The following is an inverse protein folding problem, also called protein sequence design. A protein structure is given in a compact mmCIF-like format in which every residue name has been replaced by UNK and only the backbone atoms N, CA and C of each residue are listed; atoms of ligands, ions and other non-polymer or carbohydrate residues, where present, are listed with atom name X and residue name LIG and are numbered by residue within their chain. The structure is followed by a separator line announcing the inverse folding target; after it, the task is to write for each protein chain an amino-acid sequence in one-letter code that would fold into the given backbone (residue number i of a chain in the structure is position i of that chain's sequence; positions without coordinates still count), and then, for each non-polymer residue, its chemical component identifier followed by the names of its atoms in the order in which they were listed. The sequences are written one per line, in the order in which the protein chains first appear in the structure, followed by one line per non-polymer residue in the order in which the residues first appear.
data_IF_455956297539
#
_entry.id   IF_455956297539
#
_cell.length_a   1.000
_cell.length_b   1.000
_cell.length_c   1.000
_cell.angle_alpha   90.00
_cell.angle_beta   90.00
_cell.angle_gamma   90.00
#
_symmetry.space_group_name_H-M   'P 1'
#
loop_
_entity.id
_entity.type
_entity.pdbx_description
1 polymer ?
#
# COMPACT_ATOMS: atom_id res chain seq x y z
N UNK A 1 6.43 1.00 16.67
CA UNK A 1 7.01 -0.42 16.90
C UNK A 1 8.37 -0.86 16.34
N UNK A 2 9.27 -0.38 17.18
CA UNK A 2 11.12 -0.74 16.77
C UNK A 2 10.79 -1.88 16.21
N UNK A 3 10.90 -2.72 15.14
CA UNK A 3 11.20 -3.98 14.77
C UNK A 3 12.81 -3.66 15.05
N UNK A 4 13.53 -4.76 15.55
CA UNK A 4 14.89 -4.91 15.41
C UNK A 4 14.95 -6.34 14.31
N UNK A 5 15.28 -5.83 13.35
CA UNK A 5 15.62 -7.19 11.81
C UNK A 5 17.04 -7.98 12.13
N UNK A 6 17.83 -7.29 12.64
CA UNK A 6 18.98 -7.99 13.24
C UNK A 6 18.62 -9.24 14.38
N UNK A 7 18.18 -9.02 15.48
CA UNK A 7 17.59 -10.04 16.48
C UNK A 7 16.55 -10.99 15.77
N UNK A 8 15.54 -10.94 14.38
CA UNK A 8 15.17 -11.45 14.13
C UNK A 8 15.94 -12.77 12.76
N UNK A 9 16.98 -11.46 12.10
CA UNK A 9 17.69 -12.61 11.25
C UNK A 9 18.31 -13.61 12.04
N UNK A 10 19.04 -13.26 13.35
CA UNK A 10 19.79 -14.13 14.29
C UNK A 10 19.23 -15.44 14.39
N UNK A 11 17.67 -14.91 14.91
CA UNK A 11 17.12 -15.72 15.54
C UNK A 11 16.69 -17.21 13.99
N UNK A 12 16.35 -16.31 13.04
CA UNK A 12 15.78 -17.35 11.83
C UNK A 12 17.16 -17.87 11.31
N UNK A 13 18.35 -17.78 11.72
CA UNK A 13 19.73 -18.39 11.34
C UNK A 13 19.82 -19.73 12.39
N UNK A 14 19.91 -19.35 13.20
CA UNK A 14 19.95 -20.48 14.57
C UNK A 14 19.29 -21.60 13.53
N UNK A 15 20.25 -22.91 13.94
CA UNK A 15 19.87 -23.98 13.88
C UNK A 15 19.69 -24.30 12.28
N UNK A 16 19.94 -23.40 11.45
CA UNK A 16 20.01 -23.55 9.81
C UNK A 16 21.30 -23.85 8.93
N UNK A 17 21.39 -24.67 7.99
CA UNK A 17 22.84 -25.24 7.28
C UNK A 17 23.28 -24.12 6.86
N UNK A 18 24.25 -24.00 6.87
CA UNK A 18 25.29 -22.93 6.18
C UNK A 18 25.23 -22.14 4.94
N UNK A 19 24.34 -22.64 3.52
CA UNK A 19 23.77 -22.55 2.60
C UNK A 19 22.31 -21.75 2.79
N UNK A 20 21.68 -22.08 3.92
CA UNK A 20 20.67 -21.31 4.39
C UNK A 20 21.10 -20.01 5.04
N UNK A 21 22.01 -20.07 5.81
CA UNK A 21 22.67 -18.69 6.50
C UNK A 21 22.80 -17.69 5.38
N UNK A 22 23.32 -17.91 4.77
CA UNK A 22 24.00 -17.58 3.24
C UNK A 22 22.73 -16.67 2.30
N UNK A 23 21.83 -17.63 2.33
CA UNK A 23 20.77 -17.19 1.68
C UNK A 23 19.60 -16.34 2.50
N UNK A 24 19.82 -16.20 3.64
CA UNK A 24 19.32 -15.06 4.50
C UNK A 24 19.98 -14.21 4.73
N UNK A 25 21.31 -13.86 4.25
CA UNK A 25 21.94 -13.35 4.25
C UNK A 25 21.99 -11.81 3.42
N UNK A 26 21.79 -12.92 1.96
CA UNK A 26 21.78 -12.39 0.88
C UNK A 26 20.19 -11.62 0.85
N UNK A 27 19.37 -12.16 1.03
CA UNK A 27 17.80 -11.51 1.01
C UNK A 27 17.61 -10.36 2.03
N UNK A 28 18.47 -10.44 3.22
CA UNK A 28 18.52 -9.58 4.24
C UNK A 28 19.00 -8.13 3.83
N UNK A 29 20.31 -8.21 2.75
CA UNK A 29 20.84 -7.25 1.91
C UNK A 29 19.90 -6.39 0.87
N UNK A 30 19.02 -7.24 0.31
CA UNK A 30 18.19 -6.80 -0.90
C UNK A 30 17.21 -6.31 -0.36
N UNK A 31 16.18 -6.72 1.20
CA UNK A 31 15.67 -6.19 1.79
C UNK A 31 15.67 -4.86 1.96
N UNK A 32 16.98 -4.66 2.71
CA UNK A 32 17.51 -3.57 3.28
C UNK A 32 17.55 -2.66 2.21
N UNK A 33 17.95 -2.81 0.87
CA UNK A 33 18.31 -1.73 -0.22
C UNK A 33 17.01 -0.97 -0.46
N UNK A 34 15.65 -2.16 -0.88
CA UNK A 34 14.63 -1.83 -0.86
C UNK A 34 13.70 -1.17 -0.35
N UNK A 35 14.60 -1.25 1.44
CA UNK A 35 13.70 -0.28 2.29
C UNK A 35 14.30 0.99 2.30
N UNK A 36 15.61 1.03 1.97
CA UNK A 36 16.07 2.81 1.77
C UNK A 36 15.81 3.29 0.33
N UNK A 37 15.29 2.89 -0.92
CA UNK A 37 14.47 2.62 -1.44
C UNK A 37 13.39 3.12 -1.70
N UNK A 38 12.73 3.12 -0.03
CA UNK A 38 11.08 3.64 -0.10
C UNK A 38 10.18 2.86 -0.94
N UNK A 39 10.82 1.58 -1.43
CA UNK A 39 9.84 0.36 -2.60
C UNK A 39 9.14 0.07 -1.48
N UNK A 40 7.50 0.18 -1.94
CA UNK A 40 6.12 -0.69 -1.57
C UNK A 40 6.09 -1.84 -1.58
N UNK A 41 6.54 -2.83 -2.52
CA UNK A 41 6.24 -4.06 -2.91
C UNK A 41 6.98 -5.01 -2.47
N UNK A 42 6.66 -5.65 -0.89
CA UNK A 42 7.10 -6.59 -0.56
C UNK A 42 6.61 -7.91 -0.99
N UNK A 43 5.92 -8.05 -2.16
CA UNK A 43 5.33 -9.30 -2.42
C UNK A 43 6.70 -10.02 -2.40
N UNK A 44 5.96 -11.58 -2.72
CA UNK A 44 6.69 -12.88 -2.52
C UNK A 44 7.14 -13.10 -3.92
N UNK A 45 6.13 -12.63 -5.14
CA UNK A 45 6.82 -12.54 -6.16
C UNK A 45 7.59 -11.85 -6.52
N UNK A 46 7.42 -10.59 -6.23
CA UNK A 46 8.40 -9.22 -6.43
C UNK A 46 10.15 -9.42 -6.33
N UNK A 47 9.65 -10.10 -4.32
CA UNK A 47 10.90 -10.30 -3.63
C UNK A 47 11.28 -11.24 -4.45
N UNK A 48 11.13 -12.26 -4.61
CA UNK A 48 11.72 -13.86 -5.26
C UNK A 48 11.78 -13.60 -6.80
N UNK A 49 11.59 -13.06 -7.36
CA UNK A 49 12.10 -12.80 -8.81
C UNK A 49 12.94 -11.78 -8.68
N UNK A 50 13.30 -10.63 -8.08
CA UNK A 50 14.46 -9.49 -8.14
C UNK A 50 15.62 -10.61 -7.25
N UNK A 51 15.51 -11.03 -6.06
CA UNK A 51 16.28 -12.33 -5.50
C UNK A 51 17.05 -13.06 -6.26
N UNK A 52 16.16 -14.00 -7.01
CA UNK A 52 16.77 -15.26 -8.17
C UNK A 52 17.29 -14.08 -9.34
N UNK A 53 17.08 -12.62 -9.56
CA UNK A 53 17.77 -12.52 -10.30
C UNK A 53 19.61 -12.13 -9.91
N UNK A 54 19.46 -11.59 -8.75
CA UNK A 54 21.23 -11.64 -8.24
C UNK A 54 21.24 -12.92 -7.72
N UNK A 55 21.27 -13.79 -7.94
CA UNK A 55 21.65 -15.43 -7.21
C UNK A 55 21.04 -16.19 -6.31
N UNK A 56 20.35 -15.14 -5.83
CA UNK A 56 19.39 -15.61 -4.70
C UNK A 56 18.51 -16.64 -5.11
N UNK A 57 17.53 -16.23 -3.13
CA UNK A 57 16.13 -17.23 -3.66
C UNK A 57 15.15 -17.03 -4.55
N UNK A 58 14.28 -17.83 -4.85
CA UNK A 58 13.48 -17.51 -6.07
C UNK A 58 12.30 -17.93 -5.38
N UNK A 59 11.02 -16.94 -5.84
CA UNK A 59 9.64 -17.33 -5.72
C UNK A 59 9.02 -19.05 -4.96
N UNK A 60 9.52 -20.01 -5.77
CA UNK A 60 9.49 -21.24 -5.47
C UNK A 60 9.69 -21.83 -3.94
N UNK A 61 11.22 -21.21 -3.83
CA UNK A 61 12.17 -21.64 -2.60
C UNK A 61 11.71 -20.93 -1.51
N UNK A 62 10.48 -19.43 -1.47
CA UNK A 62 9.92 -19.04 -0.21
C UNK A 62 8.73 -19.36 -0.26
N UNK A 63 8.12 -20.01 -1.38
CA UNK A 63 6.21 -20.26 -1.05
C UNK A 63 6.62 -21.89 -0.33
N UNK A 64 7.54 -22.45 -0.79
CA UNK A 64 7.04 -23.55 -0.36
C UNK A 64 7.29 -23.76 1.41
N UNK A 65 6.91 -25.16 2.02
CA UNK A 65 6.60 -25.38 3.37
C UNK A 65 7.93 -25.10 4.04
N UNK A 66 9.06 -25.44 3.83
CA UNK A 66 10.64 -25.70 4.01
C UNK A 66 11.24 -23.92 4.09
N UNK A 67 10.12 -22.74 3.39
CA UNK A 67 10.76 -21.70 3.28
C UNK A 67 10.27 -20.41 4.10
N UNK A 68 9.45 -21.12 5.34
CA UNK A 68 9.38 -20.15 6.35
C UNK A 68 9.87 -19.21 6.81
N UNK A 69 10.82 -19.76 6.92
CA UNK A 69 12.14 -18.66 7.69
C UNK A 69 12.52 -17.35 6.74
N UNK A 70 12.31 -17.57 5.16
CA UNK A 70 12.54 -16.21 4.52
C UNK A 70 11.30 -15.46 4.34
N UNK A 71 9.75 -16.10 4.48
CA UNK A 71 8.84 -15.44 4.79
C UNK A 71 8.58 -14.85 5.76
N UNK A 72 9.26 -15.15 6.95
CA UNK A 72 9.12 -14.29 8.26
C UNK A 72 10.28 -12.99 7.88
N UNK A 73 11.03 -13.19 7.67
CA UNK A 73 12.19 -12.25 7.17
C UNK A 73 11.33 -10.94 6.53
N UNK A 74 10.93 -11.34 5.57
CA UNK A 74 9.95 -10.49 4.27
C UNK A 74 8.90 -9.77 5.28
N UNK A 75 8.46 -10.84 6.15
CA UNK A 75 7.22 -10.12 6.85
C UNK A 75 7.58 -9.30 7.70
N UNK A 76 8.78 -9.45 8.03
CA UNK A 76 9.69 -8.34 9.02
C UNK A 76 9.63 -6.81 8.12
N UNK A 77 10.67 -6.86 7.28
CA UNK A 77 10.65 -5.92 6.40
C UNK A 77 9.53 -5.49 5.99
N UNK A 78 8.36 -5.85 5.73
CA UNK A 78 7.56 -5.05 5.10
C UNK A 78 6.48 -4.39 6.19
N UNK A 79 6.56 -5.03 7.47
CA UNK A 79 6.08 -4.21 8.83
C UNK A 79 6.84 -3.00 9.14
N UNK A 80 8.01 -3.16 9.13
CA UNK A 80 9.10 -2.08 9.47
C UNK A 80 8.94 -0.63 8.55
N UNK A 81 8.52 -1.43 6.92
CA UNK A 81 7.83 -0.35 5.69
C UNK A 81 6.65 0.09 5.94
N UNK A 82 6.14 -0.24 6.87
CA UNK A 82 4.46 -0.02 7.34
C UNK A 82 3.95 -0.76 5.86
N UNK A 83 3.77 -1.72 5.27
CA UNK A 83 3.67 -2.34 4.41
C UNK A 83 2.75 -3.88 4.69
N UNK A 84 2.85 -5.14 3.58
CA UNK A 84 1.90 -6.23 3.51
C UNK A 84 2.73 -6.83 2.84
N UNK A 85 3.21 -7.98 2.71
CA UNK A 85 3.58 -8.84 1.76
C UNK A 85 2.36 -8.87 0.39
N UNK A 86 1.71 -8.54 0.59
CA UNK A 86 0.32 -8.33 -0.45
C UNK A 86 0.86 -7.22 -1.44
N UNK A 87 0.47 -8.03 -3.02
CA UNK A 87 1.52 -6.82 -3.74
C UNK A 87 0.53 -5.26 -3.80
N UNK A 88 1.09 -4.40 -3.49
CA UNK A 88 0.27 -3.20 -3.74
C UNK A 88 -0.65 -2.95 -4.75
N UNK A 89 -1.60 -2.43 -4.84
CA UNK A 89 -2.55 -2.30 -5.86
C UNK A 89 -2.18 -0.87 -7.25
N UNK A 90 -2.07 -1.75 -8.28
CA UNK A 90 -1.15 -0.71 -9.09
C UNK A 90 -2.11 -0.10 -9.24
N UNK A 91 -1.81 1.18 -9.21
CA UNK A 91 -2.22 2.64 -9.68
C UNK A 91 -3.02 2.48 -10.80
N UNK A 92 -4.30 2.61 -11.08
CA UNK A 92 -5.54 2.27 -12.21
C UNK A 92 -5.00 3.08 -13.19
N UNK A 93 -3.66 3.37 -13.73
CA UNK A 93 -3.30 3.94 -14.98
C UNK A 93 -3.17 2.53 -15.82
N UNK A 94 -3.85 2.30 -15.57
CA UNK A 94 -4.60 0.86 -16.39
C UNK A 94 -5.63 1.52 -17.38
N UNK A 95 -6.53 2.34 -16.49
CA UNK A 95 -7.76 2.69 -17.52
C UNK A 95 -7.68 3.69 -18.27
N UNK A 96 -5.94 4.06 -18.87
CA UNK A 96 -5.28 5.08 -19.98
C UNK A 96 -5.80 5.18 -21.65
N UNK A 97 -6.44 3.39 -21.72
CA UNK A 97 -7.45 3.15 -22.88
C UNK A 97 -8.76 3.51 -23.06
N UNK A 98 -9.09 3.91 -21.65
CA UNK A 98 -10.58 4.31 -21.44
C UNK A 98 -10.74 5.44 -22.54
N UNK A 99 -11.52 5.63 -23.71
CA UNK A 99 -11.55 6.97 -24.18
C UNK A 99 -11.90 7.88 -23.12
N UNK A 100 -11.68 9.50 -23.35
CA UNK A 100 -12.38 10.44 -22.09
C UNK A 100 -13.81 10.69 -22.70
N UNK A 101 -14.40 11.16 -21.46
CA UNK A 101 -15.85 11.42 -21.62
C UNK A 101 -16.20 12.20 -23.00
N UNK A 102 -15.40 13.08 -23.13
CA UNK A 102 -15.64 14.10 -24.47
C UNK A 102 -15.12 13.19 -25.88
N UNK A 103 -14.10 12.08 -25.88
CA UNK A 103 -13.85 11.62 -26.73
C UNK A 103 -15.59 10.23 -27.17
N UNK A 104 -15.59 9.91 -26.14
CA UNK A 104 -17.31 8.75 -26.28
C UNK A 104 -18.13 10.01 -26.49
N UNK A 105 -18.23 11.23 -25.91
CA UNK A 105 -19.36 12.13 -26.57
C UNK A 105 -19.44 12.43 -28.06
N UNK A 106 -17.93 12.47 -28.60
CA UNK A 106 -17.99 12.51 -30.00
C UNK A 106 -18.37 11.57 -31.06
N UNK A 107 -17.95 10.36 -30.52
CA UNK A 107 -18.86 9.16 -30.81
C UNK A 107 -20.19 8.76 -31.08
N UNK A 108 -20.82 9.71 -30.43
CA UNK A 108 -22.03 9.55 -30.20
C UNK A 108 -22.89 10.39 -31.75
N UNK A 109 -23.53 9.50 -32.44
CA UNK A 109 -24.36 10.04 -33.87
C UNK A 109 -25.40 10.88 -33.46
N UNK A 110 -26.03 10.48 -32.82
CA UNK A 110 -27.40 11.03 -32.22
C UNK A 110 -27.48 12.81 -31.41
N UNK A 111 -27.45 14.08 -31.91
CA UNK A 111 -27.25 14.97 -31.38
C UNK A 111 -28.70 15.05 -29.93
N UNK A 112 -29.43 14.57 -29.55
CA UNK A 112 -30.24 14.26 -28.78
C UNK A 112 -29.38 13.63 -27.45
N UNK A 113 -28.90 12.30 -27.67
CA UNK A 113 -27.81 11.67 -27.04
C UNK A 113 -27.10 12.19 -26.57
N UNK A 114 -26.31 12.99 -27.52
CA UNK A 114 -24.82 13.81 -27.26
C UNK A 114 -25.30 15.21 -26.51
N UNK A 115 -26.46 15.55 -26.23
CA UNK A 115 -26.33 16.59 -25.34
C UNK A 115 -27.04 15.83 -23.74
N UNK A 116 -28.00 14.93 -24.04
CA UNK A 116 -28.09 13.92 -22.33
C UNK A 116 -27.17 13.56 -21.86
N UNK A 117 -26.20 13.32 -22.89
CA UNK A 117 -24.41 12.51 -21.62
C UNK A 117 -23.72 13.74 -21.99
N UNK A 118 -24.09 14.78 -22.33
CA UNK A 118 -22.89 16.09 -22.36
C UNK A 118 -23.26 16.76 -20.62
N UNK A 119 -24.88 16.78 -20.34
CA UNK A 119 -25.76 17.41 -19.72
C UNK A 119 -25.00 16.29 -18.04
N UNK A 120 -25.13 14.81 -18.04
CA UNK A 120 -24.77 14.21 -17.26
C UNK A 120 -23.12 14.10 -16.99
N UNK A 121 -22.08 14.11 -17.75
CA UNK A 121 -20.77 14.65 -17.70
C UNK A 121 -20.56 15.96 -16.92
N UNK A 122 -21.46 16.81 -17.28
CA UNK A 122 -20.77 17.99 -16.74
C UNK A 122 -21.34 17.66 -15.17
N UNK A 123 -22.49 17.50 -15.20
CA UNK A 123 -22.87 17.05 -13.49
C UNK A 123 -22.30 16.13 -12.69
N UNK A 124 -21.49 14.94 -13.40
CA UNK A 124 -20.34 14.49 -12.64
C UNK A 124 -19.10 14.91 -11.90
N UNK A 125 -18.68 15.77 -13.20
CA UNK A 125 -17.97 16.51 -12.93
C UNK A 125 -17.89 17.74 -12.01
N UNK A 126 -18.81 18.25 -12.00
CA UNK A 126 -19.07 19.28 -11.12
C UNK A 126 -19.27 18.41 -9.45
N UNK A 127 -20.13 17.25 -8.98
CA UNK A 127 -20.09 16.51 -7.80
C UNK A 127 -18.81 16.11 -7.77
N UNK A 128 -17.79 15.69 -8.45
CA UNK A 128 -16.36 14.85 -7.97
C UNK A 128 -15.52 16.36 -7.71
N UNK A 129 -16.08 17.75 -8.18
CA UNK A 129 -15.34 18.72 -7.71
C UNK A 129 -16.00 18.97 -5.69
N UNK A 130 -16.88 19.20 -5.90
CA UNK A 130 -17.62 19.22 -4.79
C UNK A 130 -17.27 17.98 -3.60
N UNK A 131 -17.34 17.27 -4.01
CA UNK A 131 -16.49 16.07 -3.24
C UNK A 131 -15.08 15.85 -2.65
N UNK A 132 -14.28 16.36 -3.72
CA UNK A 132 -13.06 17.15 -3.60
C UNK A 132 -12.77 17.58 -2.52
N UNK A 133 -13.38 18.89 -2.80
CA UNK A 133 -13.16 20.15 -1.66
C UNK A 133 -14.24 19.58 -0.32
N UNK A 134 -14.82 19.17 -0.06
CA UNK A 134 -15.56 18.47 1.08
C UNK A 134 -14.45 17.43 1.77
N UNK A 135 -13.71 16.60 1.08
CA UNK A 135 -12.62 15.90 1.63
C UNK A 135 -11.34 16.82 2.23
N UNK A 136 -11.18 17.66 1.55
CA UNK A 136 -10.12 18.82 1.94
C UNK A 136 -10.98 19.32 3.10
N UNK A 137 -12.17 20.13 2.94
CA UNK A 137 -12.30 20.95 4.21
C UNK A 137 -12.70 19.58 5.48
N UNK A 138 -12.77 18.32 5.10
CA UNK A 138 -12.53 16.88 6.40
C UNK A 138 -11.60 16.50 7.00
N UNK A 139 -10.50 16.61 6.15
CA UNK A 139 -9.11 16.11 6.65
C UNK A 139 -8.68 17.83 7.38
N UNK A 140 -9.04 18.68 7.03
CA UNK A 140 -8.81 20.14 8.12
C UNK A 140 -9.35 20.75 9.05
N UNK A 141 -10.60 19.81 9.41
CA UNK A 141 -11.43 19.70 10.83
C UNK A 141 -10.92 18.28 11.40
N UNK A 142 -10.79 17.68 11.28
CA UNK A 142 -10.13 15.92 12.23
C UNK A 142 -8.78 16.61 12.27
N UNK A 143 -7.70 17.54 11.80
CA UNK A 143 -6.58 18.55 12.47
C UNK A 143 -6.76 19.55 12.99
N UNK A 144 -8.09 20.26 13.20
CA UNK A 144 -8.20 21.35 14.02
C UNK A 144 -9.08 20.63 15.39
N UNK A 145 -9.56 19.56 15.62
CA UNK A 145 -10.19 19.37 17.00
C UNK A 145 -8.91 19.00 17.91
N UNK A 146 -9.06 19.96 18.81
CA UNK A 146 -7.81 19.57 19.87
C UNK A 146 -8.64 18.29 21.38
N UNK A 147 -7.72 17.66 21.01
CA UNK A 147 -8.05 16.39 21.97
C UNK A 147 -8.66 16.80 23.42
N UNK A 148 -10.12 17.47 23.48
CA UNK A 148 -10.80 17.13 24.48
C UNK A 148 -11.08 16.35 24.58
N UNK A 149 -10.63 15.61 25.75
CA UNK A 149 -11.30 14.43 26.27
C UNK A 149 -11.87 15.05 27.42
N UNK A 150 -13.49 15.32 27.14
CA UNK A 150 -14.59 15.87 27.94
C UNK A 150 -14.81 14.70 28.80
N UNK A 151 -14.13 15.11 30.19
CA UNK A 151 -14.12 14.10 31.43
C UNK A 151 -15.64 14.40 31.84
N UNK A 152 -16.20 13.36 31.62
CA UNK A 152 -17.93 13.28 32.23
C UNK A 152 -18.04 13.84 33.32
N UNK A 153 -17.37 14.08 34.09
CA UNK A 153 -16.90 14.87 35.33
C UNK A 153 -17.75 15.95 35.54
N UNK A 154 -17.52 17.14 34.20
CA UNK A 154 -17.95 18.54 34.23
C UNK A 154 -19.63 18.78 34.35
N UNK A 155 -20.37 17.81 33.61
CA UNK A 155 -21.70 17.87 33.14
C UNK A 155 -22.79 18.16 34.88
N UNK A 156 -22.04 17.96 36.04
CA UNK A 156 -23.15 17.96 37.27
C UNK A 156 -22.69 19.01 37.68
N UNK A 157 -22.23 20.26 37.40
CA UNK A 157 -21.89 21.36 37.95
C UNK A 157 -22.44 22.72 37.53
N UNK A 158 -23.61 22.61 36.98
CA UNK A 158 -24.01 23.91 36.02
C UNK A 158 -25.72 23.57 36.43
N UNK A 159 -26.20 22.40 37.11
CA UNK A 159 -27.94 22.56 37.02
C UNK A 159 -27.87 22.19 38.65
N UNK A 160 -27.51 23.96 39.54
CA UNK A 160 -28.46 24.40 41.16
C UNK A 160 -28.64 25.46 40.70
#
# INVERSE_FOLDING_TARGET
MNIDINVILEDLKSNKSQRTKNSLDQLNTLLEARFYAKEKDYSIATIGRVSKADSGVGTVSIRNKTGEHFRLLIDAWATKANTTMKKPPVPQSRLLNIPSDMDLLKRLDDPVLRAVFGQIIAEKNKLKAENSILKQNTEFVVDMRPNQVIHAEQIHQEVE
#
